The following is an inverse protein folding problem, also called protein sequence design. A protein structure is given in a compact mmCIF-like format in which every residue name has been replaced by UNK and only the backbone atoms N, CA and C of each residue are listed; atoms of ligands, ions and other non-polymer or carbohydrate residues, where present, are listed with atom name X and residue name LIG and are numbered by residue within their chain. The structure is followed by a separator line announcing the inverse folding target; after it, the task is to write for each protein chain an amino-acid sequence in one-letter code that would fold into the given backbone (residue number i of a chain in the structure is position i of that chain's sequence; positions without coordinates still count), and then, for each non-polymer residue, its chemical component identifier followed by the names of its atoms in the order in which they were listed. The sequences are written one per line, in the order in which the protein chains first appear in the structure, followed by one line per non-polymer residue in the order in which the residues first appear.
data_IF_797258175733
#
_entry.id   IF_797258175733
#
_cell.length_a   1.000
_cell.length_b   1.000
_cell.length_c   1.000
_cell.angle_alpha   90.00
_cell.angle_beta   90.00
_cell.angle_gamma   90.00
#
_symmetry.space_group_name_H-M   'P 1'
#
loop_
_entity.id
_entity.type
_entity.pdbx_description
1 polymer ?
#
# COMPACT_ATOMS: atom_id res chain seq x y z
N UNK A 1 26.71 19.26 19.70
CA UNK A 1 26.37 17.86 19.15
C UNK A 1 25.60 17.39 19.33
N UNK A 2 25.31 17.41 18.12
CA UNK A 2 23.82 16.55 16.79
C UNK A 2 23.63 15.30 17.68
N UNK A 3 22.25 14.86 18.47
CA UNK A 3 22.30 13.86 18.48
C UNK A 3 21.36 13.19 17.48
N UNK A 4 22.40 11.94 16.89
CA UNK A 4 22.11 11.67 16.08
C UNK A 4 21.30 10.75 16.20
N UNK A 5 19.66 10.78 14.56
CA UNK A 5 19.05 9.32 15.02
C UNK A 5 19.10 8.09 14.72
N UNK A 6 19.30 7.77 15.92
CA UNK A 6 19.17 6.52 16.17
C UNK A 6 18.76 5.43 15.06
N UNK A 7 19.05 5.49 13.72
CA UNK A 7 18.76 4.40 12.85
C UNK A 7 19.14 3.06 13.21
N UNK A 8 18.12 1.72 12.76
CA UNK A 8 18.57 0.73 13.25
C UNK A 8 19.23 0.04 12.04
N UNK A 9 20.36 -0.52 11.67
CA UNK A 9 21.09 -1.44 10.72
C UNK A 9 21.85 -2.26 10.79
N UNK A 10 21.31 -3.04 9.94
CA UNK A 10 21.96 -4.40 9.43
C UNK A 10 23.26 -4.69 8.75
N UNK A 11 24.12 -5.46 8.88
CA UNK A 11 25.07 -5.53 7.95
C UNK A 11 24.71 -7.34 7.24
N UNK A 12 24.84 -7.09 5.56
CA UNK A 12 24.32 -8.30 4.90
C UNK A 12 25.63 -8.50 3.82
N UNK A 13 25.06 -10.11 3.34
CA UNK A 13 25.73 -10.33 2.23
C UNK A 13 25.37 -9.16 0.89
N UNK A 14 26.26 -8.33 0.76
CA UNK A 14 25.99 -7.54 -0.03
C UNK A 14 25.40 -5.59 0.03
N UNK A 15 25.80 -5.72 1.42
CA UNK A 15 25.86 -4.51 2.11
C UNK A 15 24.79 -4.09 2.70
N UNK A 16 25.07 -2.57 3.67
CA UNK A 16 24.54 -2.32 4.82
C UNK A 16 22.67 -2.04 4.69
N UNK A 17 22.15 -2.35 5.48
CA UNK A 17 20.39 -2.47 5.09
C UNK A 17 19.98 -1.49 6.46
N UNK A 18 19.42 0.28 6.41
CA UNK A 18 19.10 0.50 7.56
C UNK A 18 17.50 1.30 6.98
N UNK A 19 17.47 1.04 8.18
CA UNK A 19 15.49 0.92 8.47
C UNK A 19 15.37 2.31 8.58
N UNK A 20 14.57 3.25 7.93
CA UNK A 20 14.18 4.96 7.37
C UNK A 20 13.10 5.28 7.49
N UNK A 21 12.19 3.58 8.33
CA UNK A 21 10.47 4.48 7.98
C UNK A 21 9.91 5.32 8.90
N UNK A 22 11.02 5.23 10.42
CA UNK A 22 10.99 6.13 11.29
C UNK A 22 10.78 7.62 11.04
N UNK A 23 11.81 7.84 10.18
CA UNK A 23 11.88 9.13 9.76
C UNK A 23 10.54 9.21 9.54
N UNK A 24 9.73 9.57 8.82
CA UNK A 24 8.42 9.56 8.14
C UNK A 24 7.45 11.09 9.59
N UNK A 25 7.77 10.49 10.78
CA UNK A 25 6.89 11.11 11.79
C UNK A 25 8.10 12.34 12.23
N UNK A 26 9.47 12.39 12.07
CA UNK A 26 10.00 13.33 11.95
C UNK A 26 9.98 14.81 11.15
N UNK A 27 9.86 13.98 9.22
CA UNK A 27 10.42 14.65 8.18
C UNK A 27 8.51 15.31 7.54
N UNK A 28 7.27 14.10 7.72
CA UNK A 28 6.39 13.90 7.27
C UNK A 28 5.96 13.68 6.46
N UNK A 29 5.39 13.77 5.83
CA UNK A 29 4.62 13.05 3.94
C UNK A 29 5.70 13.44 3.48
N UNK A 30 6.26 14.62 2.96
CA UNK A 30 6.44 14.94 1.98
C UNK A 30 8.29 15.09 1.81
N UNK A 31 8.68 15.75 3.59
CA UNK A 31 10.22 15.46 3.77
C UNK A 31 10.49 13.65 3.81
N UNK A 32 10.07 12.97 4.16
CA UNK A 32 10.34 11.66 3.91
C UNK A 32 10.29 11.51 2.60
N UNK A 33 9.27 11.36 1.71
CA UNK A 33 8.93 11.13 0.37
C UNK A 33 10.54 11.91 -0.63
N UNK A 34 10.75 12.83 0.14
CA UNK A 34 12.26 13.56 -0.81
C UNK A 34 13.32 13.49 0.02
N UNK A 35 13.62 12.76 1.03
CA UNK A 35 14.55 11.96 1.62
C UNK A 35 14.81 10.53 0.96
N UNK A 36 13.78 9.86 0.65
CA UNK A 36 13.91 8.47 -0.47
C UNK A 36 14.11 9.00 -1.87
N UNK A 37 13.71 10.07 -2.55
CA UNK A 37 14.04 10.45 -3.59
C UNK A 37 15.53 11.06 -4.18
N UNK A 38 15.95 11.62 -2.97
CA UNK A 38 17.16 12.20 -2.60
C UNK A 38 18.19 10.79 -2.70
N UNK A 39 17.85 9.81 -2.02
CA UNK A 39 18.90 8.37 -1.53
C UNK A 39 18.57 7.66 -3.03
N UNK A 40 17.69 7.74 -3.81
CA UNK A 40 17.09 6.98 -4.80
C UNK A 40 18.52 7.71 -5.74
N UNK A 41 18.16 8.97 -5.72
CA UNK A 41 19.35 9.75 -7.15
C UNK A 41 21.03 9.40 -6.15
N UNK A 42 21.06 9.62 -5.24
CA UNK A 42 22.47 8.84 -4.94
C UNK A 42 23.24 7.43 -5.37
N UNK A 43 21.89 6.11 -5.94
CA UNK A 43 22.54 5.48 -6.13
C UNK A 43 22.07 3.78 -4.83
N UNK A 44 21.40 4.30 -3.93
CA UNK A 44 21.07 3.46 -3.06
C UNK A 44 19.51 2.89 -3.27
N UNK A 45 19.62 1.53 -3.07
CA UNK A 45 18.35 0.83 -3.42
C UNK A 45 17.70 1.07 -2.24
N UNK A 46 15.69 1.40 -2.34
CA UNK A 46 15.01 1.29 -1.55
C UNK A 46 13.97 0.38 -1.63
N UNK A 47 14.09 -0.54 -0.51
CA UNK A 47 13.22 -1.75 -0.17
C UNK A 47 11.89 -1.62 0.50
N UNK A 48 10.75 -0.98 0.08
CA UNK A 48 9.70 -0.64 0.38
C UNK A 48 8.72 -1.61 0.70
N UNK A 49 7.89 -1.16 2.27
CA UNK A 49 6.56 -2.27 1.93
C UNK A 49 5.46 -1.32 3.06
N UNK A 50 4.34 -1.57 3.21
CA UNK A 50 3.24 -0.92 3.82
C UNK A 50 3.85 -0.41 5.35
N UNK A 51 4.70 -1.13 5.88
CA UNK A 51 5.48 -1.90 7.48
C UNK A 51 6.78 -1.47 7.10
N UNK A 52 7.68 -1.35 6.51
CA UNK A 52 9.01 -0.76 7.00
C UNK A 52 9.49 -0.48 5.41
N UNK A 53 10.64 0.49 5.73
CA UNK A 53 11.30 0.93 4.67
C UNK A 53 12.65 0.93 4.82
N UNK A 54 13.20 0.06 4.06
CA UNK A 54 14.45 -0.33 4.39
C UNK A 54 15.73 0.33 2.82
N UNK A 55 16.74 0.88 3.13
CA UNK A 55 17.85 1.60 2.10
C UNK A 55 18.71 0.75 2.33
N UNK A 56 19.16 0.22 1.31
CA UNK A 56 20.45 -0.44 1.05
C UNK A 56 21.63 -0.08 0.61
N UNK A 57 22.79 0.76 0.58
CA UNK A 57 23.77 0.64 0.11
C UNK A 57 25.14 -0.47 0.24
N UNK A 58 26.18 -0.01 -0.54
CA UNK A 58 26.92 -1.43 -0.80
C UNK A 58 28.20 -0.28 0.40
N UNK A 59 28.03 0.85 1.17
CA UNK A 59 28.56 0.80 2.21
C UNK A 59 28.86 0.53 3.60
N UNK A 60 29.58 0.68 4.17
CA UNK A 60 29.25 0.25 6.06
C UNK A 60 28.14 0.88 6.59
N UNK A 61 27.36 -0.01 8.05
CA UNK A 61 26.70 0.94 8.33
C UNK A 61 26.81 2.11 9.05
N UNK A 62 27.70 2.38 9.18
CA UNK A 62 28.07 3.80 9.79
C UNK A 62 28.12 4.94 8.83
N UNK A 63 29.05 4.39 7.78
CA UNK A 63 28.94 5.40 6.78
C UNK A 63 27.23 6.05 6.04
N UNK A 64 26.51 4.65 5.78
CA UNK A 64 25.22 4.52 5.13
C UNK A 64 24.55 5.67 6.37
N UNK A 65 24.32 5.15 7.59
CA UNK A 65 23.44 5.98 8.43
C UNK A 65 23.89 7.73 8.73
N UNK A 66 25.59 7.73 8.51
CA UNK A 66 25.71 9.04 8.85
C UNK A 66 25.08 9.86 7.12
N UNK A 67 25.41 9.18 6.38
CA UNK A 67 24.67 10.24 4.78
C UNK A 67 23.53 9.88 5.26
N UNK A 68 22.34 9.42 5.49
CA UNK A 68 20.84 9.80 5.62
C UNK A 68 20.88 10.33 6.66
N UNK A 69 21.77 10.95 7.92
CA UNK A 69 21.47 11.74 8.97
C UNK A 69 21.71 13.14 7.70
N UNK A 70 22.88 13.09 7.33
CA UNK A 70 23.29 14.64 6.37
C UNK A 70 22.32 14.89 5.93
N UNK A 71 21.48 13.80 5.00
CA UNK A 71 20.35 14.25 3.73
C UNK A 71 18.87 14.73 5.44
N UNK A 72 19.01 14.23 6.06
CA UNK A 72 17.55 14.32 6.91
C UNK A 72 17.99 15.83 7.66
N UNK A 73 18.86 16.46 8.00
CA UNK A 73 19.35 17.63 8.68
C UNK A 73 19.13 18.72 7.31
N UNK A 74 19.83 18.50 6.28
CA UNK A 74 19.36 19.30 5.10
C UNK A 74 17.95 19.53 4.72
N UNK A 75 17.43 18.49 4.89
CA UNK A 75 15.45 18.87 4.14
C UNK A 75 15.14 19.43 5.42
N UNK A 76 15.17 18.78 6.71
CA UNK A 76 14.61 19.62 8.02
C UNK A 76 15.28 21.21 7.80
N UNK A 77 16.76 21.69 7.24
CA UNK A 77 16.96 23.36 7.39
C UNK A 77 16.26 23.83 6.29
N UNK A 78 15.74 23.02 5.29
CA UNK A 78 15.59 23.87 4.03
C UNK A 78 13.75 24.01 3.93
N UNK A 79 12.90 23.14 4.86
CA UNK A 79 11.73 23.38 5.33
C UNK A 79 11.64 24.25 6.42
N UNK A 80 12.43 24.64 7.65
CA UNK A 80 12.63 25.71 8.79
C UNK A 80 12.79 26.91 7.78
N UNK A 81 13.23 27.17 6.37
CA UNK A 81 13.36 28.21 6.19
C UNK A 81 12.80 29.05 5.33
N UNK A 82 11.28 28.24 5.07
CA UNK A 82 9.86 29.01 4.48
C UNK A 82 10.30 28.40 2.66
N UNK A 83 10.82 28.16 2.46
CA UNK A 83 11.08 27.26 1.45
C UNK A 83 9.94 26.45 0.97
N UNK A 84 8.88 26.48 0.38
CA UNK A 84 7.82 26.05 -0.59
C UNK A 84 8.59 25.94 -2.00
N UNK A 85 9.63 25.65 -1.98
CA UNK A 85 10.63 25.38 -3.15
C UNK A 85 9.76 24.55 -3.93
N UNK A 86 9.32 25.34 -5.11
CA UNK A 86 8.74 24.69 -7.16
C UNK A 86 9.55 23.75 -7.34
N UNK A 87 9.88 22.47 -6.55
CA UNK A 87 10.63 21.73 -7.02
C UNK A 87 9.42 21.38 -8.14
N UNK A 88 9.80 21.41 -9.79
CA UNK A 88 9.57 21.03 -10.60
C UNK A 88 9.21 19.71 -10.50
N UNK A 89 7.20 19.23 -10.19
CA UNK A 89 7.16 18.44 -9.89
C UNK A 89 6.88 17.22 -11.38
N UNK A 90 8.38 16.00 -11.27
CA UNK A 90 8.62 14.89 -12.41
C UNK A 90 7.50 13.84 -11.70
N UNK A 91 6.31 13.63 -12.48
CA UNK A 91 5.64 12.49 -11.54
C UNK A 91 6.57 11.12 -12.54
N UNK A 92 6.23 10.21 -11.28
CA UNK A 92 7.25 9.10 -11.70
C UNK A 92 6.35 8.29 -13.28
N UNK A 93 6.38 7.93 -14.32
CA UNK A 93 5.87 6.92 -15.12
C UNK A 93 5.01 6.21 -14.88
N UNK A 94 3.74 5.96 -15.32
CA UNK A 94 2.78 5.38 -15.07
C UNK A 94 3.00 3.73 -15.48
N UNK A 95 3.39 3.85 -16.81
CA UNK A 95 4.21 2.74 -17.51
C UNK A 95 4.81 1.45 -16.80
N UNK A 96 6.27 2.38 -16.24
CA UNK A 96 7.03 1.93 -15.53
C UNK A 96 6.43 1.30 -14.22
N UNK A 97 5.65 2.03 -13.09
CA UNK A 97 5.09 1.34 -12.31
C UNK A 97 4.08 0.25 -12.61
N UNK A 98 3.39 0.47 -13.47
CA UNK A 98 2.77 -0.90 -14.17
C UNK A 98 3.29 -1.95 -14.31
N UNK A 99 4.22 -2.05 -14.96
CA UNK A 99 4.80 -2.90 -15.43
C UNK A 99 5.35 -3.76 -14.87
N UNK A 100 6.42 -3.08 -13.60
CA UNK A 100 6.68 -3.51 -12.02
C UNK A 100 5.31 -4.19 -11.36
N UNK A 101 3.96 -3.51 -10.97
CA UNK A 101 2.78 -4.36 -10.56
C UNK A 101 2.70 -5.78 -11.38
N UNK A 102 2.78 -5.19 -12.27
CA UNK A 102 1.80 -6.70 -13.62
C UNK A 102 3.27 -8.20 -13.38
N UNK A 103 4.40 -7.75 -13.42
CA UNK A 103 5.27 -9.07 -13.08
C UNK A 103 5.22 -9.13 -11.70
N UNK A 104 5.27 -8.43 -10.78
CA UNK A 104 5.07 -9.26 -9.01
C UNK A 104 3.74 -9.68 -8.85
N UNK A 105 2.57 -9.11 -9.45
CA UNK A 105 0.88 -9.78 -9.05
C UNK A 105 0.93 -11.16 -9.68
N UNK A 106 1.16 -11.01 -11.23
CA UNK A 106 0.84 -12.20 -11.95
C UNK A 106 1.92 -13.18 -11.64
N UNK A 107 2.77 -13.39 -10.72
CA UNK A 107 3.64 -13.93 -10.18
C UNK A 107 3.30 -14.49 -9.19
N UNK A 108 2.67 -13.80 -8.41
CA UNK A 108 1.94 -14.51 -7.10
C UNK A 108 0.85 -15.23 -7.17
N UNK A 109 0.07 -14.55 -7.84
CA UNK A 109 -1.15 -14.86 -8.47
C UNK A 109 -1.60 -14.54 -9.40
N UNK A 110 -1.57 -16.01 -10.86
CA UNK A 110 -2.02 -15.20 -11.66
C UNK A 110 -2.79 -15.29 -12.03
N UNK A 111 -4.65 -15.25 -11.78
CA UNK A 111 -5.42 -14.89 -11.67
C UNK A 111 -5.66 -13.62 -12.01
N UNK A 112 -5.01 -12.67 -11.19
CA UNK A 112 -5.26 -11.14 -10.94
C UNK A 112 -4.36 -10.58 -12.36
N UNK A 113 -4.00 -11.25 -12.93
CA UNK A 113 -3.46 -10.77 -14.31
C UNK A 113 -3.95 -9.68 -15.57
N UNK A 114 -5.20 -10.03 -15.78
CA UNK A 114 -6.29 -9.29 -16.21
C UNK A 114 -6.84 -7.96 -15.45
N UNK A 115 -6.79 -7.92 -14.60
CA UNK A 115 -7.53 -6.75 -13.91
C UNK A 115 -6.58 -5.70 -13.33
N UNK A 116 -4.95 -6.36 -13.12
CA UNK A 116 -4.04 -5.30 -13.28
C UNK A 116 -3.72 -4.91 -14.00
N UNK A 117 -3.38 -5.70 -15.58
CA UNK A 117 -3.63 -4.82 -17.26
C UNK A 117 -4.61 -4.06 -17.30
N UNK A 118 -5.96 -4.25 -16.88
CA UNK A 118 -6.97 -3.25 -17.28
C UNK A 118 -7.12 -2.31 -16.20
N UNK A 119 -5.86 -2.31 -15.07
CA UNK A 119 -5.77 -0.83 -14.39
C UNK A 119 -4.70 -0.25 -14.71
N UNK A 120 -3.77 -1.05 -15.65
CA UNK A 120 -2.60 -0.63 -16.30
C UNK A 120 -3.16 0.75 -17.17
N UNK A 121 -4.15 -0.24 -18.46
CA UNK A 121 -4.72 0.88 -19.69
C UNK A 121 -4.84 1.62 -19.04
N UNK A 122 -5.86 1.88 -17.94
CA UNK A 122 -6.94 3.32 -17.53
C UNK A 122 -5.98 4.36 -17.03
N UNK A 123 -5.04 3.64 -16.80
CA UNK A 123 -4.13 4.79 -15.54
C UNK A 123 -3.82 5.68 -16.70
N UNK A 124 -3.45 4.64 -17.74
CA UNK A 124 -2.19 5.20 -18.59
C UNK A 124 -2.97 6.23 -19.96
N UNK A 125 -4.32 5.91 -19.49
CA UNK A 125 -5.81 6.23 -20.50
C UNK A 125 -5.54 7.81 -19.87
N UNK A 126 -5.89 8.16 -18.42
CA UNK A 126 -5.82 9.46 -18.01
C UNK A 126 -6.99 8.90 -17.19
N UNK A 127 -7.63 7.63 -16.79
CA UNK A 127 -8.45 7.34 -15.63
C UNK A 127 -7.85 7.39 -14.22
N UNK A 128 -9.02 7.45 -13.32
CA UNK A 128 -8.90 7.35 -12.25
C UNK A 128 -9.25 5.57 -12.06
N UNK A 129 -9.09 4.50 -11.00
CA UNK A 129 -9.41 3.35 -11.27
C UNK A 129 -9.92 3.04 -9.51
N UNK A 130 -11.04 1.63 -9.83
CA UNK A 130 -11.86 1.64 -8.26
C UNK A 130 -11.50 -0.22 -8.46
N UNK A 131 -10.83 -1.05 -7.85
CA UNK A 131 -11.15 -2.06 -7.72
C UNK A 131 -12.26 -2.92 -6.59
N UNK A 132 -13.40 -3.42 -7.33
CA UNK A 132 -14.05 -4.32 -6.16
C UNK A 132 -14.13 -5.47 -6.66
N UNK A 133 -14.24 -6.60 -5.21
CA UNK A 133 -14.17 -7.41 -5.13
C UNK A 133 -14.27 -8.20 -3.51
N UNK A 134 -14.72 -9.21 -3.44
CA UNK A 134 -14.87 -10.04 -1.78
C UNK A 134 -13.59 -9.51 -1.01
N UNK A 135 -13.90 -9.73 0.19
CA UNK A 135 -12.87 -9.88 0.98
C UNK A 135 -11.29 -11.47 0.56
N UNK A 136 -10.20 -11.18 0.76
CA UNK A 136 -9.13 -11.82 0.24
C UNK A 136 -9.35 -12.17 -1.27
N UNK A 137 -9.98 -11.53 -2.45
CA UNK A 137 -9.26 -11.22 -3.16
C UNK A 137 -8.19 -10.72 -3.85
N UNK A 138 -7.61 -10.35 -3.52
CA UNK A 138 -6.12 -9.66 -3.28
C UNK A 138 -5.91 -7.73 -3.95
N UNK A 139 -7.31 -7.57 -4.13
CA UNK A 139 -7.31 -6.40 -4.21
C UNK A 139 -6.23 -5.48 -3.74
N UNK A 140 -6.14 -5.53 -1.67
CA UNK A 140 -4.69 -5.12 -1.41
C UNK A 140 -3.24 -5.17 -1.74
N UNK A 141 -3.23 -6.64 -2.43
CA UNK A 141 -2.14 -6.91 -2.69
C UNK A 141 -1.69 -6.22 -4.09
N UNK A 142 -2.60 -5.80 -4.89
CA UNK A 142 -2.04 -4.90 -6.09
C UNK A 142 -2.25 -3.49 -5.88
N UNK A 143 -2.88 -3.41 -5.04
CA UNK A 143 -2.57 -1.56 -4.03
C UNK A 143 -1.57 -1.40 -3.40
N UNK A 144 -0.89 -2.72 -2.85
CA UNK A 144 0.61 -2.69 -2.13
C UNK A 144 1.37 -2.60 -3.28
N UNK A 145 1.20 -3.67 -4.09
CA UNK A 145 1.79 -3.51 -5.17
C UNK A 145 2.95 -1.92 -6.12
N UNK A 146 1.33 -1.47 -6.08
CA UNK A 146 1.53 -0.08 -6.68
C UNK A 146 2.32 0.96 -5.94
N UNK A 147 2.15 0.90 -4.56
CA UNK A 147 2.41 1.58 -3.40
C UNK A 147 4.29 1.09 -3.59
N UNK A 148 4.57 0.22 -3.46
CA UNK A 148 6.13 -0.39 -3.66
C UNK A 148 6.46 -0.17 -5.10
N UNK A 149 6.13 -0.02 -6.07
CA UNK A 149 6.72 0.23 -7.38
C UNK A 149 6.49 1.95 -7.42
N UNK A 150 5.41 2.90 -6.86
CA UNK A 150 5.83 3.96 -6.85
C UNK A 150 6.81 4.71 -6.19
N UNK A 151 7.45 6.12 -6.74
CA UNK A 151 8.88 6.61 -6.07
C UNK A 151 8.34 7.02 -4.86
N UNK A 152 6.62 7.61 -4.87
CA UNK A 152 5.74 8.77 -3.94
C UNK A 152 4.60 8.86 -4.42
N UNK A 153 3.99 7.90 -3.66
CA UNK A 153 2.55 7.95 -3.67
C UNK A 153 1.91 7.98 -2.64
N UNK A 154 0.61 8.36 -2.80
CA UNK A 154 -0.10 9.55 -1.99
C UNK A 154 -1.37 8.27 -0.49
N UNK A 155 -0.84 7.44 0.11
CA UNK A 155 -1.65 6.51 0.49
C UNK A 155 -2.73 6.92 1.44
N UNK A 156 -3.84 6.85 1.63
CA UNK A 156 -5.54 6.99 2.47
C UNK A 156 -6.26 5.88 2.97
N UNK A 157 -5.68 5.95 3.53
CA UNK A 157 -6.99 4.49 4.37
C UNK A 157 -8.33 5.26 4.87
N UNK A 158 -9.35 5.22 4.20
CA UNK A 158 -10.67 5.60 4.13
C UNK A 158 -11.07 5.51 5.18
N UNK A 159 -10.38 4.50 6.08
CA UNK A 159 -11.16 4.20 7.09
C UNK A 159 -11.33 4.66 8.25
N UNK A 160 -10.26 5.96 8.33
CA UNK A 160 -9.48 6.88 8.92
C UNK A 160 -9.95 8.06 9.09
N UNK A 161 -9.77 8.15 7.50
CA UNK A 161 -9.69 9.99 7.41
C UNK A 161 -10.74 10.67 7.23
N UNK A 162 -10.01 12.31 7.41
CA UNK A 162 -11.13 13.34 7.49
C UNK A 162 -10.19 13.88 6.63
N UNK A 163 -11.41 14.87 5.95
CA UNK A 163 -10.83 15.92 5.14
C UNK A 163 -9.78 16.64 5.45
N UNK A 164 -9.82 17.15 6.78
CA UNK A 164 -8.69 18.31 7.06
C UNK A 164 -7.20 17.65 6.98
N UNK A 165 -7.50 16.04 7.36
CA UNK A 165 -6.29 15.00 7.54
C UNK A 165 -5.86 14.66 5.82
N UNK A 166 -6.85 15.12 4.92
CA UNK A 166 -6.45 14.42 3.61
C UNK A 166 -5.92 15.85 2.74
N UNK A 167 -6.53 17.16 3.55
CA UNK A 167 -5.32 18.11 2.58
C UNK A 167 -4.66 18.30 3.30
N UNK A 168 -3.59 18.25 4.27
CA UNK A 168 -2.60 17.91 5.27
C UNK A 168 -1.69 17.12 4.48
N UNK A 169 -2.30 15.85 4.17
CA UNK A 169 -1.49 14.98 3.80
C UNK A 169 -0.89 15.43 2.31
N UNK A 170 -2.09 15.62 1.35
CA UNK A 170 -1.49 16.65 0.31
C UNK A 170 -0.83 17.88 0.26
N UNK A 171 -1.01 18.44 1.28
CA UNK A 171 -0.17 19.72 1.39
C UNK A 171 1.68 19.44 1.80
N UNK A 172 1.48 18.29 2.75
CA UNK A 172 2.60 18.40 2.73
C UNK A 172 3.73 16.75 1.90
N UNK A 173 2.97 16.40 1.22
CA UNK A 173 3.12 15.52 0.14
C UNK A 173 4.04 16.58 -1.38
N UNK A 174 2.98 17.36 -1.37
CA UNK A 174 3.37 18.16 -2.26
C UNK A 174 3.66 17.69 -4.26
N UNK A 175 4.35 17.04 -4.31
CA UNK A 175 4.68 16.47 -5.49
C UNK A 175 4.19 14.79 -4.76
N UNK A 176 3.26 13.91 -5.68
CA UNK A 176 2.94 12.19 -5.41
C UNK A 176 2.50 11.95 -7.48
N UNK A 177 3.24 10.51 -7.07
CA UNK A 177 2.58 9.92 -8.68
C UNK A 177 1.35 9.20 -8.59
N UNK A 178 0.90 9.15 -7.53
CA UNK A 178 -0.44 8.36 -7.66
C UNK A 178 -1.09 8.18 -6.46
N UNK A 179 -2.49 8.50 -6.11
CA UNK A 179 -3.20 8.35 -5.66
C UNK A 179 -3.93 6.75 -4.76
N UNK A 180 -3.52 6.61 -4.06
CA UNK A 180 -4.09 4.96 -3.48
C UNK A 180 -5.16 4.81 -2.30
N UNK A 181 -6.21 4.59 -2.05
CA UNK A 181 -7.23 4.68 -1.37
C UNK A 181 -8.28 3.23 -1.15
N UNK A 182 -7.50 3.12 0.25
CA UNK A 182 -7.75 1.88 1.13
C UNK A 182 -9.81 1.95 1.65
N UNK A 183 -9.63 0.65 1.43
CA UNK A 183 -11.06 0.91 2.40
C UNK A 183 -11.98 1.85 2.19
N UNK A 184 -12.56 2.35 0.83
CA UNK A 184 -13.35 3.10 0.22
C UNK A 184 -14.49 2.94 0.92
N UNK A 185 -15.07 1.44 1.15
CA UNK A 185 -16.43 0.98 1.53
C UNK A 185 -16.40 1.48 2.71
N UNK A 186 -15.51 1.99 3.68
CA UNK A 186 -15.63 2.68 5.17
C UNK A 186 -15.43 3.92 5.20
N UNK A 187 -15.22 4.72 4.32
CA UNK A 187 -15.22 6.17 4.46
C UNK A 187 -16.30 7.00 5.19
N UNK A 188 -16.02 8.03 5.83
CA UNK A 188 -17.30 8.62 6.36
C UNK A 188 -17.48 9.69 5.72
N UNK A 189 -19.28 10.30 5.20
CA UNK A 189 -18.80 11.16 4.25
C UNK A 189 -19.00 12.71 4.21
N UNK A 190 -18.17 12.89 5.52
CA UNK A 190 -17.44 14.23 5.47
C UNK A 190 -15.57 14.19 5.02
N UNK A 191 -15.36 13.09 4.65
CA UNK A 191 -13.90 13.48 4.31
C UNK A 191 -13.63 13.21 3.01
N UNK A 192 -14.62 13.05 2.12
CA UNK A 192 -14.39 12.75 0.59
C UNK A 192 -14.21 13.99 -0.19
N UNK A 193 -14.96 15.35 0.58
CA UNK A 193 -14.82 16.47 -0.33
C UNK A 193 -13.69 16.94 -1.38
N UNK A 194 -12.51 17.07 -0.18
CA UNK A 194 -10.97 17.10 -1.31
C UNK A 194 -10.66 16.13 -1.99
N UNK A 195 -11.43 14.88 -1.87
CA UNK A 195 -10.73 13.89 -2.77
C UNK A 195 -11.62 14.00 -3.96
N UNK A 196 -13.08 14.18 -3.80
CA UNK A 196 -14.35 14.85 -5.41
C UNK A 196 -13.52 16.07 -6.15
N UNK A 197 -12.99 16.87 -5.52
CA UNK A 197 -12.05 18.14 -6.21
C UNK A 197 -10.82 17.62 -7.04
N UNK A 198 -10.11 16.73 -5.96
CA UNK A 198 -9.14 16.35 -7.45
C UNK A 198 -9.09 14.90 -7.97
N UNK A 199 -10.47 14.41 -7.76
CA UNK A 199 -10.66 13.39 -8.75
C UNK A 199 -11.54 13.98 -9.81
N UNK A 200 -11.97 15.48 -10.14
CA UNK A 200 -12.41 15.71 -11.22
C UNK A 200 -11.52 16.52 -12.26
N UNK A 201 -12.44 16.81 -13.16
CA UNK A 201 -12.11 17.94 -14.10
C UNK A 201 -11.07 18.31 -14.10
N UNK A 202 -9.25 18.07 -14.29
CA UNK A 202 -8.52 18.91 -13.71
C UNK A 202 -7.63 18.97 -12.53
N UNK A 203 -7.88 18.23 -11.80
CA UNK A 203 -7.31 17.80 -10.42
C UNK A 203 -6.77 18.69 -9.66
N UNK A 204 -7.79 19.43 -9.46
CA UNK A 204 -7.38 20.94 -8.99
C UNK A 204 -8.31 20.58 -6.75
N UNK A 205 -7.22 21.61 -5.98
CA UNK A 205 -7.97 21.28 -4.72
C UNK A 205 -7.48 22.72 -4.31
N UNK A 206 -8.89 23.07 -4.10
CA UNK A 206 -8.92 24.17 -2.93
C UNK A 206 -9.04 24.67 -1.88
N UNK A 207 -8.28 24.81 -0.96
CA UNK A 207 -7.63 24.75 0.13
C UNK A 207 -8.58 26.29 0.88
N UNK A 208 -8.86 26.22 2.03
CA UNK A 208 -9.09 28.04 2.74
C UNK A 208 -9.15 27.45 3.82
N UNK A 209 -7.97 27.62 4.32
CA UNK A 209 -7.55 27.65 5.74
C UNK A 209 -7.53 29.10 6.34
N UNK A 210 -7.72 29.50 7.85
CA UNK A 210 -7.93 30.80 8.19
C UNK A 210 -7.95 32.21 7.04
N UNK A 211 -8.71 32.29 6.35
CA UNK A 211 -8.85 33.55 5.53
C UNK A 211 -8.04 33.20 4.27
N UNK A 212 -6.82 32.49 3.74
CA UNK A 212 -6.18 31.98 3.02
C UNK A 212 -6.70 30.75 2.36
N UNK A 213 -6.94 31.16 0.88
CA UNK A 213 -7.07 30.52 -0.25
C UNK A 213 -5.75 30.06 -0.93
N UNK A 214 -4.87 28.34 -1.13
CA UNK A 214 -4.12 27.87 -1.32
C UNK A 214 -4.50 27.25 -2.65
N UNK A 215 -4.70 27.50 -3.80
CA UNK A 215 -4.85 26.13 -4.92
C UNK A 215 -3.75 25.00 -5.52
N UNK A 216 -4.22 23.64 -4.88
CA UNK A 216 -2.98 22.53 -5.66
C UNK A 216 -3.64 22.48 -6.73
N UNK A 217 -2.66 22.32 -8.14
CA UNK A 217 -3.01 21.38 -9.10
C UNK A 217 -2.19 20.43 -9.15
N UNK A 218 -2.41 19.20 -9.50
CA UNK A 218 -1.94 18.12 -9.93
C UNK A 218 -2.57 17.37 -10.66
N UNK A 219 -2.42 17.82 -12.71
CA UNK A 219 -2.99 16.87 -13.54
C UNK A 219 -3.02 16.05 -13.81
N UNK A 220 -1.29 15.44 -13.56
CA UNK A 220 -0.82 14.03 -13.54
C UNK A 220 -1.21 13.34 -12.69
N UNK A 221 -2.08 13.40 -11.92
CA UNK A 221 -2.26 12.08 -10.91
C UNK A 221 -3.23 10.98 -11.06
N UNK A 222 -3.29 10.17 -10.76
CA UNK A 222 -4.42 9.00 -11.41
C UNK A 222 -4.29 8.88 -9.59
N UNK A 223 -5.63 7.86 -9.27
CA UNK A 223 -6.08 7.40 -8.57
C UNK A 223 -6.15 5.67 -8.30
N UNK A 224 -6.28 4.61 -8.07
CA UNK A 224 -6.28 3.79 -7.19
C UNK A 224 -7.01 3.55 -5.81
N UNK A 225 -8.53 3.11 -6.25
CA UNK A 225 -9.15 3.17 -5.24
C UNK A 225 -9.73 1.31 -5.00
N UNK A 226 -9.69 1.02 -3.97
CA UNK A 226 -9.89 -0.53 -2.99
C UNK A 226 -11.44 -0.57 -2.49
N UNK A 227 -12.73 -0.86 -3.07
CA UNK A 227 -13.92 -1.47 -2.21
C UNK A 227 -14.39 -2.82 -2.30
N UNK A 228 -15.09 -3.01 -1.27
CA UNK A 228 -16.03 -4.49 -1.13
C UNK A 228 -17.16 -3.92 -1.70
N UNK A 229 -17.65 -4.23 -2.61
CA UNK A 229 -19.07 -3.63 -3.14
C UNK A 229 -20.13 -4.11 -2.18
N UNK A 230 -19.91 -4.95 -1.76
CA UNK A 230 -21.41 -5.60 -0.56
C UNK A 230 -21.73 -5.04 0.66
N UNK A 231 -21.56 -3.99 1.12
CA UNK A 231 -21.97 -3.08 2.14
C UNK A 231 -23.53 -2.28 1.60
N UNK A 232 -24.26 -2.44 1.60
CA UNK A 232 -25.55 -1.93 1.22
C UNK A 232 -25.86 -0.40 1.91
N UNK A 233 -25.01 -0.17 2.98
CA UNK A 233 -25.20 1.19 3.78
C UNK A 233 -24.78 2.44 2.59
N UNK A 234 -23.45 1.68 2.15
CA UNK A 234 -22.85 2.42 1.11
C UNK A 234 -23.51 3.28 0.02
N UNK A 235 -23.76 2.32 -0.66
CA UNK A 235 -24.97 2.62 -1.82
C UNK A 235 -26.28 3.61 -1.53
N UNK A 236 -26.48 3.35 -0.15
CA UNK A 236 -27.52 4.48 -0.38
C UNK A 236 -26.69 5.90 0.57
N UNK A 237 -25.50 5.89 0.26
CA UNK A 237 -25.06 7.31 0.66
C UNK A 237 -25.17 8.20 -0.36
N UNK A 238 -25.42 9.45 -0.38
CA UNK A 238 -25.47 10.75 -1.03
C UNK A 238 -24.20 10.65 -1.70
N UNK A 239 -22.83 10.44 -1.26
CA UNK A 239 -21.34 10.42 -1.90
C UNK A 239 -21.16 9.76 -2.85
N UNK A 240 -21.51 8.54 -2.87
CA UNK A 240 -21.20 6.94 -3.29
C UNK A 240 -21.27 7.37 -4.95
N UNK A 241 -22.36 7.78 -5.57
CA UNK A 241 -22.86 8.10 -6.67
C UNK A 241 -21.70 8.92 -7.36
N UNK A 242 -21.52 9.98 -6.91
CA UNK A 242 -20.31 11.13 -6.91
C UNK A 242 -19.10 10.51 -7.42
N UNK A 243 -18.69 9.62 -6.30
CA UNK A 243 -17.55 8.81 -6.37
C UNK A 243 -17.26 8.04 -7.30
N UNK A 244 -18.25 7.50 -7.34
CA UNK A 244 -17.95 6.34 -8.89
C UNK A 244 -18.03 6.44 -9.89
N UNK A 245 -19.02 7.90 -10.11
CA UNK A 245 -18.81 8.43 -11.86
C UNK A 245 -17.31 8.59 -12.00
N UNK A 246 -16.32 8.90 -11.09
CA UNK A 246 -15.10 9.74 -10.87
C UNK A 246 -14.09 8.41 -11.65
N UNK A 247 -14.73 7.25 -11.27
CA UNK A 247 -13.82 5.63 -11.05
C UNK A 247 -13.92 5.06 -12.56
N UNK A 248 -13.00 4.54 -13.42
CA UNK A 248 -13.10 3.09 -13.58
C UNK A 248 -13.44 2.35 -13.32
N UNK A 249 -14.60 1.20 -12.92
CA UNK A 249 -14.85 -0.27 -11.91
C UNK A 249 -14.16 -1.27 -12.49
N UNK A 250 -12.70 -1.97 -11.98
CA UNK A 250 -12.98 -3.28 -12.06
C UNK A 250 -12.84 -4.51 -11.32
N UNK A 251 -13.52 -5.65 -11.64
CA UNK A 251 -13.80 -6.81 -10.80
C UNK A 251 -12.48 -7.24 -10.51
N UNK A 252 -12.17 -7.30 -9.38
CA UNK A 252 -11.43 -8.45 -9.00
C UNK A 252 -11.21 -9.50 -8.37
N UNK A 253 -11.19 -11.05 -9.63
CA UNK A 253 -11.68 -12.15 -9.05
C UNK A 253 -10.96 -12.95 -8.01
N UNK A 254 -11.64 -13.86 -7.59
CA UNK A 254 -11.31 -14.88 -5.77
C UNK A 254 -10.17 -15.65 -6.68
N UNK A 255 -9.15 -15.65 -6.34
CA UNK A 255 -7.85 -16.76 -6.52
C UNK A 255 -8.70 -18.25 -5.96
N UNK A 256 -8.21 -19.00 -7.17
CA UNK A 256 -8.47 -20.33 -6.52
C UNK A 256 -7.30 -21.07 -5.89
N UNK A 257 -8.25 -22.30 -5.18
CA UNK A 257 -7.69 -23.15 -4.22
C UNK A 257 -5.96 -23.39 -4.62
N UNK A 258 -5.77 -23.43 -5.55
CA UNK A 258 -4.24 -24.10 -6.31
C UNK A 258 -3.57 -23.30 -6.37
N UNK A 259 -3.67 -21.66 -6.87
CA UNK A 259 -3.32 -19.98 -6.58
C UNK A 259 -2.77 -19.77 -5.06
N UNK A 260 -3.99 -20.02 -4.24
CA UNK A 260 -3.66 -19.44 -2.78
C UNK A 260 -2.42 -20.62 -2.06
N UNK A 261 -2.61 -22.25 -2.11
CA UNK A 261 -1.31 -22.84 -2.33
C UNK A 261 -0.07 -22.56 -2.58
N UNK A 262 -0.20 -21.96 -4.37
CA UNK A 262 1.24 -21.74 -4.85
C UNK A 262 1.77 -20.14 -4.28
N UNK A 263 0.72 -19.06 -4.08
CA UNK A 263 1.18 -17.88 -3.10
C UNK A 263 2.09 -18.54 -1.58
N UNK A 264 1.50 -19.38 -0.92
CA UNK A 264 1.80 -19.75 0.04
C UNK A 264 2.96 -20.26 -0.15
N UNK A 265 3.30 -21.01 -0.69
CA UNK A 265 5.01 -21.50 -0.81
C UNK A 265 5.51 -20.29 -1.80
N UNK A 266 5.49 -19.77 -2.71
CA UNK A 266 6.10 -18.68 -2.92
C UNK A 266 6.91 -17.37 -1.53
N UNK A 267 5.67 -17.09 -0.96
CA UNK A 267 5.89 -16.43 0.31
C UNK A 267 6.84 -16.68 1.31
N UNK A 268 6.90 -18.21 1.57
CA UNK A 268 8.11 -18.66 2.20
C UNK A 268 9.42 -19.11 1.60
N UNK A 269 9.27 -19.35 0.07
CA UNK A 269 10.43 -20.05 -0.51
C UNK A 269 10.33 -21.79 -0.12
N UNK A 270 9.33 -22.43 0.40
CA UNK A 270 9.16 -23.36 0.77
C UNK A 270 7.89 -24.24 0.29
N UNK A 271 8.04 -25.80 0.11
CA UNK A 271 6.80 -26.27 -0.40
C UNK A 271 5.77 -26.54 0.41
N UNK A 272 4.81 -26.54 -0.24
CA UNK A 272 3.38 -26.35 1.32
C UNK A 272 3.05 -27.69 1.29
N UNK A 273 2.96 -28.36 2.56
CA UNK A 273 2.22 -29.95 2.91
C UNK A 273 1.41 -29.91 2.28
N UNK A 274 0.86 -31.46 1.78
CA UNK A 274 0.21 -31.87 0.51
C UNK A 274 -1.63 -31.61 1.74
N UNK A 275 -1.69 -31.68 2.68
CA UNK A 275 -2.96 -31.56 4.01
C UNK A 275 -3.33 -29.75 3.76
N UNK A 276 -2.49 -28.93 3.38
CA UNK A 276 -2.50 -27.54 3.35
C UNK A 276 -3.81 -27.02 2.13
N UNK A 277 -3.70 -27.96 0.86
CA UNK A 277 -4.70 -27.92 0.02
C UNK A 277 -5.98 -28.09 0.49
N UNK A 278 -6.43 -29.60 1.58
CA UNK A 278 -7.32 -29.79 1.93
C UNK A 278 -7.97 -28.83 2.93
N UNK A 279 -7.30 -28.49 4.00
CA UNK A 279 -7.48 -26.94 4.71
C UNK A 279 -8.02 -25.64 3.67
N UNK A 280 -7.30 -25.56 2.99
CA UNK A 280 -7.81 -24.34 1.81
C UNK A 280 -9.02 -24.39 1.43
N UNK A 281 -9.17 -26.04 0.99
CA UNK A 281 -10.51 -25.82 0.07
C UNK A 281 -11.70 -25.97 1.36
N UNK A 282 -11.46 -26.68 2.42
CA UNK A 282 -12.28 -25.76 3.83
C UNK A 282 -12.76 -24.96 3.94
N UNK A 283 -11.85 -23.71 4.00
CA UNK A 283 -12.46 -22.38 4.38
C UNK A 283 -11.95 -21.48 3.06
N UNK A 284 -12.28 -21.72 1.79
CA UNK A 284 -12.17 -21.07 0.62
C UNK A 284 -13.05 -20.16 1.27
N UNK A 285 -14.27 -20.21 1.33
CA UNK A 285 -15.04 -19.26 1.54
C UNK A 285 -15.00 -18.10 2.66
N UNK A 286 -14.07 -18.01 3.28
CA UNK A 286 -13.21 -17.05 4.24
C UNK A 286 -11.73 -16.85 4.19
N UNK A 287 -11.35 -17.67 3.80
CA UNK A 287 -9.81 -17.09 4.17
C UNK A 287 -9.31 -16.04 3.03
N UNK A 288 -8.09 -15.19 3.68
CA UNK A 288 -7.87 -14.13 2.75
C UNK A 288 -6.44 -14.28 2.67
N UNK A 289 -5.65 -13.77 1.92
CA UNK A 289 -4.24 -13.87 1.31
C UNK A 289 -3.62 -13.69 2.29
N UNK A 290 -4.21 -12.80 2.96
CA UNK A 290 -2.93 -12.44 4.26
C UNK A 290 -3.55 -13.50 5.66
N UNK A 291 -4.51 -14.04 5.70
CA UNK A 291 -4.38 -15.65 6.68
C UNK A 291 -3.82 -16.39 6.20
N UNK A 292 -3.56 -16.65 4.66
CA UNK A 292 -2.69 -17.32 4.03
C UNK A 292 -1.30 -17.59 4.36
N UNK A 293 -0.96 -16.34 4.11
CA UNK A 293 0.39 -15.70 4.52
C UNK A 293 0.80 -16.28 5.52
N UNK A 294 -0.14 -15.56 6.70
CA UNK A 294 0.24 -16.38 8.37
C UNK A 294 0.26 -17.40 8.65
N UNK A 295 -0.40 -18.40 7.65
CA UNK A 295 -0.20 -19.56 7.90
C UNK A 295 0.68 -20.30 7.09
N UNK A 296 1.02 -20.09 5.76
CA UNK A 296 2.38 -20.31 5.22
C UNK A 296 3.46 -19.95 6.73
N UNK A 297 4.04 -18.81 6.58
CA UNK A 297 4.88 -17.91 7.81
C UNK A 297 5.23 -19.15 9.06
N UNK A 298 3.85 -19.65 9.35
CA UNK A 298 3.80 -20.19 10.27
C UNK A 298 4.36 -21.66 10.38
N UNK A 299 3.84 -22.05 9.19
CA UNK A 299 4.20 -23.66 8.85
C UNK A 299 5.56 -23.83 8.29
N UNK A 300 6.31 -23.12 7.55
CA UNK A 300 7.74 -22.85 7.34
C UNK A 300 8.08 -22.78 8.66
N UNK A 301 7.97 -21.83 9.28
CA UNK A 301 9.02 -21.73 10.71
C UNK A 301 8.89 -22.61 11.59
N UNK A 302 7.55 -24.01 11.81
CA UNK A 302 7.15 -24.97 12.33
C UNK A 302 7.91 -26.08 12.00
N UNK A 303 8.21 -26.43 10.82
CA UNK A 303 9.10 -26.86 10.32
C UNK A 303 10.09 -27.04 10.09
N UNK A 304 10.79 -25.82 10.39
CA UNK A 304 12.41 -25.52 10.62
C UNK A 304 12.68 -26.01 11.73
N UNK A 305 11.76 -25.91 12.56
CA UNK A 305 11.79 -26.05 14.62
C UNK A 305 11.50 -27.77 14.45
N UNK A 306 11.51 -28.16 13.55
CA UNK A 306 11.22 -29.99 13.52
C UNK A 306 9.65 -30.25 14.81
N UNK A 307 8.68 -29.17 14.49
CA UNK A 307 7.34 -29.96 15.00
C UNK A 307 6.64 -30.68 14.10
N UNK A 308 6.22 -31.53 14.78
CA UNK A 308 5.03 -32.85 14.10
C UNK A 308 3.93 -31.94 13.44
N UNK A 309 3.70 -32.80 12.11
CA UNK A 309 2.84 -32.38 10.98
C UNK A 309 1.55 -31.99 11.43
N UNK A 310 1.01 -33.15 12.67
CA UNK A 310 -0.22 -33.27 13.08
C UNK A 310 -0.76 -31.87 14.03
N UNK A 311 0.59 -31.21 14.82
CA UNK A 311 0.66 -30.55 15.70
C UNK A 311 0.20 -29.29 15.10
N UNK A 312 1.06 -29.04 13.77
CA UNK A 312 1.28 -28.24 12.85
C UNK A 312 -0.24 -27.56 12.10
N UNK A 313 -0.55 -28.70 11.38
CA UNK A 313 -2.05 -28.92 10.64
C UNK A 313 -3.47 -28.01 11.59
N UNK A 314 -2.86 -28.84 13.44
CA UNK A 314 -4.21 -28.89 13.86
C UNK A 314 -3.96 -26.87 14.65
N UNK A 315 -3.02 -26.37 14.45
CA UNK A 315 -3.14 -25.07 14.67
C UNK A 315 -3.05 -24.11 13.89
N UNK A 316 -2.71 -24.50 12.63
CA UNK A 316 -3.09 -23.74 11.00
C UNK A 316 -4.80 -23.88 11.08
N UNK A 317 -5.23 -24.98 11.34
CA UNK A 317 -6.84 -25.30 10.92
C UNK A 317 -7.32 -24.29 12.10
N UNK A 318 -6.61 -24.18 13.76
CA UNK A 318 -7.31 -23.26 14.29
C UNK A 318 -7.02 -21.68 14.15
N UNK A 319 -6.07 -21.23 13.45
CA UNK A 319 -5.99 -20.05 12.51
C UNK A 319 -7.27 -20.21 11.70
N UNK A 320 -7.58 -21.07 10.78
CA UNK A 320 -7.99 -20.48 9.59
C UNK A 320 -9.78 -20.92 10.33
N UNK A 321 -10.38 -21.77 11.17
CA UNK A 321 -11.84 -21.51 12.07
C UNK A 321 -12.03 -20.17 12.10
N UNK A 322 -11.08 -19.79 13.28
CA UNK A 322 -11.35 -18.51 14.02
C UNK A 322 -11.19 -17.56 13.06
N UNK A 323 -11.10 -17.12 11.86
CA UNK A 323 -11.24 -16.20 11.19
C UNK A 323 -12.77 -16.75 10.15
N UNK A 324 -13.58 -17.92 10.45
CA UNK A 324 -14.74 -18.12 10.14
C UNK A 324 -15.90 -17.60 11.11
N UNK A 325 -15.36 -17.88 12.57
CA UNK A 325 -16.26 -17.73 13.45
C UNK A 325 -16.34 -15.72 13.55
N UNK A 326 -15.07 -15.39 13.25
CA UNK A 326 -15.23 -13.85 13.03
C UNK A 326 -15.95 -13.38 11.82
N UNK A 327 -15.68 -13.95 10.49
CA UNK A 327 -16.41 -13.37 9.56
C UNK A 327 -17.95 -13.28 9.84
N UNK A 328 -18.63 -14.89 10.28
CA UNK A 328 -19.97 -14.87 10.60
C UNK A 328 -20.52 -14.22 11.90
N UNK A 329 -19.76 -13.63 12.51
CA UNK A 329 -20.49 -12.63 13.53
C UNK A 329 -20.67 -11.27 12.75
N UNK A 330 -19.46 -11.36 11.85
CA UNK A 330 -19.96 -9.77 11.26
C UNK A 330 -21.07 -9.52 10.29
N UNK A 331 -21.57 -11.00 9.53
CA UNK A 331 -22.06 -10.72 8.88
C UNK A 331 -23.81 -11.05 9.92
N UNK A 332 -24.03 -10.97 11.10
CA UNK A 332 -24.63 -11.02 12.00
C UNK A 332 -25.46 -9.73 12.39
N UNK A 333 -24.15 -8.10 12.25
CA UNK A 333 -24.21 -7.84 13.39
C UNK A 333 -24.66 -6.56 12.03
N UNK A 334 -25.02 -6.63 10.77
CA UNK A 334 -24.88 -5.91 9.77
C UNK A 334 -26.11 -6.25 9.14
N UNK A 335 -26.86 -6.97 9.45
CA UNK A 335 -28.27 -7.25 9.15
C UNK A 335 -29.12 -6.87 10.13
#
# INVERSE_FOLDING_TARGET
MSSGINLHCSEGVGGAWVDVRGLVYMLGTGGYNKLLRLLGKAGYEIHRSRSSTWVKGKKPCNELIKEINELVEKITSEEERGGAGGSECRPADIGSIINAVVGRVSSLIPSLKDAVDEVGVNLEAGNHVMLLGGPGSGKTLILDAIYEASGNPLYVNMADASAAGIEDLIIEAGCFDVILLDEVDKARNVALSPLLQLLDHGSRLRITKSGKATIIEVPWVRAVAVANPFNPRLRASNWWMPLMDRFVLIEVPQPSIDEIVAFMGKVTNAEMPSWVRELIEKYIDVITLRKAEQAAKYIAASVRRGRSGDAVKGRVEVMLRTTRIMANRQWSTEG
#
